data_IF_289062352778
#
_entry.id   IF_289062352778
#
_cell.length_a   1.000
_cell.length_b   1.000
_cell.length_c   1.000
_cell.angle_alpha   90.00
_cell.angle_beta   90.00
_cell.angle_gamma   90.00
#
_symmetry.space_group_name_H-M   'P 1'
#
loop_
_entity.id
_entity.type
_entity.pdbx_description
1 polymer ?
#
# COMPACT_ATOMS: atom_id res chain seq x y z
N UNK A 1 -3.05 20.18 -13.94
CA UNK A 1 -1.97 19.75 -12.94
C UNK A 1 -2.18 18.31 -12.91
N UNK A 2 -1.11 17.22 -13.21
CA UNK A 2 -1.57 15.75 -13.79
C UNK A 2 -1.57 15.28 -12.78
N UNK A 3 -3.04 15.39 -12.13
CA UNK A 3 -3.41 14.39 -11.02
C UNK A 3 -4.38 13.49 -11.61
N UNK A 4 -4.40 13.20 -13.03
CA UNK A 4 -5.18 12.75 -13.42
C UNK A 4 -5.23 11.00 -14.20
N UNK A 5 -3.73 11.31 -14.78
CA UNK A 5 -3.97 9.56 -14.82
C UNK A 5 -3.56 8.26 -13.83
N UNK A 6 -4.74 7.78 -13.05
CA UNK A 6 -3.96 6.75 -12.12
C UNK A 6 -3.04 6.09 -13.05
N UNK A 7 -1.81 5.98 -12.49
CA UNK A 7 -0.74 5.30 -12.72
C UNK A 7 -0.64 3.97 -13.28
N UNK A 8 -0.83 3.28 -13.98
CA UNK A 8 -0.96 1.84 -14.37
C UNK A 8 -0.93 0.76 -13.43
N UNK A 9 0.11 0.85 -12.41
CA UNK A 9 0.11 0.41 -11.01
C UNK A 9 -0.67 0.56 -10.24
N UNK A 10 -0.90 1.38 -10.09
CA UNK A 10 -2.11 1.78 -9.17
C UNK A 10 -3.58 1.03 -9.41
N UNK A 11 -3.80 1.14 -11.20
CA UNK A 11 -4.75 -0.03 -11.51
C UNK A 11 -4.76 -0.88 -11.23
N UNK A 12 -3.77 -1.70 -11.20
CA UNK A 12 -3.53 -2.97 -11.10
C UNK A 12 -3.49 -3.25 -9.37
N UNK A 13 -2.95 -2.75 -9.05
CA UNK A 13 -2.81 -2.51 -7.72
C UNK A 13 -4.34 -2.69 -7.14
N UNK A 14 -5.47 -2.13 -7.55
CA UNK A 14 -6.81 -1.59 -6.94
C UNK A 14 -7.75 -3.06 -7.73
N UNK A 15 -7.15 -3.26 -8.71
CA UNK A 15 -8.16 -4.63 -9.32
C UNK A 15 -7.67 -6.34 -9.30
N UNK A 16 -6.42 -5.83 -8.56
CA UNK A 16 -5.85 -7.58 -7.82
C UNK A 16 -6.02 -7.55 -6.59
N UNK A 17 -6.92 -6.31 -6.05
CA UNK A 17 -7.14 -6.47 -4.20
C UNK A 17 -5.79 -6.75 -3.76
N UNK A 18 -4.81 -6.26 -4.24
CA UNK A 18 -3.33 -6.72 -3.45
C UNK A 18 -2.81 -5.22 -2.72
N UNK A 19 -2.05 -4.93 -1.58
CA UNK A 19 -1.62 -4.24 -0.58
C UNK A 19 -0.50 -3.83 -1.04
N UNK A 20 0.51 -2.86 -1.24
CA UNK A 20 1.34 -2.09 -1.11
C UNK A 20 2.04 -0.94 0.04
N UNK A 21 2.84 -1.25 0.77
CA UNK A 21 3.63 -0.61 1.29
C UNK A 21 3.43 1.18 0.74
N UNK A 22 3.53 1.78 -0.49
CA UNK A 22 3.60 2.73 -0.66
C UNK A 22 1.77 3.55 -0.59
N UNK A 23 0.67 2.60 -0.37
CA UNK A 23 -0.55 2.90 -0.05
C UNK A 23 -0.90 2.69 1.19
N UNK A 24 -0.56 1.90 1.87
CA UNK A 24 -1.14 1.90 3.64
C UNK A 24 -0.13 2.23 4.09
N UNK A 25 1.41 2.92 3.77
CA UNK A 25 2.35 3.58 4.44
C UNK A 25 2.33 5.21 4.22
N UNK A 26 0.98 5.53 3.21
CA UNK A 26 0.70 7.08 2.41
C UNK A 26 2.38 7.57 1.71
N UNK A 27 2.89 6.73 1.02
CA UNK A 27 4.27 7.24 1.00
C UNK A 27 4.21 8.39 0.03
N UNK A 28 5.22 9.27 -0.12
CA UNK A 28 4.67 10.14 -0.47
C UNK A 28 5.15 10.63 -2.13
N UNK A 29 6.20 9.37 -2.00
CA UNK A 29 6.89 8.91 -3.46
C UNK A 29 6.56 8.41 -4.38
N UNK A 30 4.90 7.81 -4.07
CA UNK A 30 4.04 7.07 -5.09
C UNK A 30 4.37 7.40 -5.75
N UNK A 31 3.45 8.65 -6.43
CA UNK A 31 3.92 9.19 -7.84
C UNK A 31 4.42 8.79 -8.74
N UNK A 32 6.01 8.62 -8.20
CA UNK A 32 7.28 8.80 -8.91
C UNK A 32 7.57 7.20 -9.10
N UNK A 33 7.78 6.66 -7.93
CA UNK A 33 7.44 5.34 -7.79
C UNK A 33 6.64 4.19 -9.22
N UNK A 34 5.51 4.40 -8.56
CA UNK A 34 4.42 4.31 -9.93
C UNK A 34 4.88 4.30 -11.34
N UNK A 35 5.30 5.69 -11.48
CA UNK A 35 5.75 6.28 -12.89
C UNK A 35 7.00 5.50 -13.71
N UNK A 36 7.66 4.59 -12.85
CA UNK A 36 8.76 3.69 -12.73
C UNK A 36 8.57 2.77 -12.57
N UNK A 37 6.86 2.05 -12.62
CA UNK A 37 6.86 1.30 -12.95
C UNK A 37 7.38 0.30 -11.58
N UNK A 38 7.53 0.79 -10.57
CA UNK A 38 8.00 0.06 -9.30
C UNK A 38 6.94 0.04 -8.20
N UNK A 39 6.97 -0.81 -7.39
CA UNK A 39 5.51 -0.87 -6.34
C UNK A 39 6.43 -1.91 -5.57
N UNK A 40 6.47 -1.83 -3.97
CA UNK A 40 6.74 -2.50 -2.65
C UNK A 40 5.38 -3.20 -2.39
N UNK A 41 5.18 -4.69 -2.31
CA UNK A 41 4.13 -5.31 -2.31
C UNK A 41 4.37 -5.30 -0.47
N UNK A 42 2.61 -5.31 0.01
CA UNK A 42 2.59 -5.82 1.48
C UNK A 42 1.75 -7.28 1.25
N UNK A 43 2.73 -7.96 1.98
CA UNK A 43 1.93 -9.48 2.34
C UNK A 43 1.25 -10.04 3.47
N UNK A 44 0.59 -10.78 3.89
CA UNK A 44 -0.29 -11.30 4.98
C UNK A 44 -1.60 -10.26 5.12
N UNK A 45 -2.03 -8.93 4.29
CA UNK A 45 -2.91 -8.18 4.47
C UNK A 45 -2.45 -6.98 4.64
N UNK A 46 -3.39 -5.91 4.50
CA UNK A 46 -3.62 -4.68 4.96
C UNK A 46 -3.36 -4.13 6.85
N UNK A 47 -3.26 -5.22 7.72
CA UNK A 47 -3.20 -4.89 8.98
C UNK A 47 -1.92 -5.12 9.68
N UNK A 48 -1.59 -4.70 10.33
CA UNK A 48 -0.38 -5.01 11.50
C UNK A 48 -0.98 -5.58 12.45
N UNK A 49 0.15 -6.62 13.49
CA UNK A 49 -0.56 -6.77 14.65
C UNK A 49 0.33 -6.16 16.02
N UNK A 50 1.46 -5.39 15.21
CA UNK A 50 2.26 -4.79 15.77
C UNK A 50 2.36 -3.45 16.06
N UNK A 51 2.50 -3.07 17.08
CA UNK A 51 1.88 -1.03 17.48
C UNK A 51 3.01 -0.36 17.44
N UNK A 52 3.94 -0.70 16.43
CA UNK A 52 5.14 0.56 16.15
C UNK A 52 4.66 1.75 15.85
N UNK A 53 5.62 2.67 16.97
CA UNK A 53 4.87 4.26 17.37
C UNK A 53 5.05 5.21 16.05
N UNK A 54 6.34 4.52 14.96
CA UNK A 54 6.37 5.69 13.84
C UNK A 54 5.23 4.54 12.72
N UNK A 55 4.73 3.89 12.25
CA UNK A 55 4.27 2.91 11.35
C UNK A 55 2.74 3.42 11.14
N UNK A 56 2.57 3.80 9.82
CA UNK A 56 1.14 3.83 9.67
C UNK A 56 0.31 3.02 9.37
N UNK A 57 0.72 1.92 9.06
CA UNK A 57 0.00 0.37 8.53
C UNK A 57 -1.30 0.27 9.89
N UNK A 58 -2.02 0.22 9.10
CA UNK A 58 -3.26 -0.11 10.08
C UNK A 58 -3.23 -1.00 11.42
N UNK A 59 -3.56 -1.03 12.33
CA UNK A 59 -3.08 -1.61 13.52
C UNK A 59 -4.35 -2.53 13.82
N UNK A 60 -4.34 -4.15 13.99
CA UNK A 60 -5.58 -4.48 14.36
C UNK A 60 -5.17 -5.84 15.40
N UNK A 61 -5.88 -6.59 15.55
CA UNK A 61 -5.80 -8.40 15.73
C UNK A 61 -5.88 -9.10 14.42
N UNK A 62 -4.38 -10.37 14.26
CA UNK A 62 -4.37 -11.04 12.73
C UNK A 62 -6.05 -11.62 12.72
N UNK A 63 -6.37 -11.35 11.44
CA UNK A 63 -7.80 -11.30 10.94
C UNK A 63 -8.06 -12.95 11.07
N UNK A 64 -6.73 -13.55 10.13
CA UNK A 64 -6.79 -15.51 10.18
C UNK A 64 -6.23 -15.91 11.55
N UNK A 65 -6.62 -15.48 12.98
CA UNK A 65 -6.92 -15.69 14.42
C UNK A 65 -7.73 -16.38 14.42
N UNK A 66 -8.75 -17.31 14.41
CA UNK A 66 -10.11 -17.85 14.47
C UNK A 66 -9.65 -18.33 16.25
#
# INVERSE_FOLDING_TARGET
>A
GAASELSQVQRIIKQRQIHTICEEGRCPNRGECYAQGTATFLLMGPTCTRSCAFCQVDKGPCSYAT
#
